data_IF_690640766314
#
_entry.id   IF_690640766314
#
_cell.length_a   1.000
_cell.length_b   1.000
_cell.length_c   1.000
_cell.angle_alpha   90.00
_cell.angle_beta   90.00
_cell.angle_gamma   90.00
#
_symmetry.space_group_name_H-M   'P 1'
#
loop_
_entity.id
_entity.type
_entity.pdbx_description
1 polymer ?
#
# COMPACT_ATOMS: atom_id res chain seq x y z
N UNK A 1 -36.97 9.35 51.35
CA UNK A 1 -37.24 8.15 51.96
C UNK A 1 -36.45 7.65 49.97
N UNK A 2 -35.24 7.83 50.26
CA UNK A 2 -33.98 8.16 48.85
C UNK A 2 -33.35 6.71 48.73
N UNK A 3 -33.85 5.97 47.95
CA UNK A 3 -32.87 4.86 47.78
C UNK A 3 -31.69 4.90 46.97
N UNK A 4 -30.60 4.88 47.61
CA UNK A 4 -29.06 5.26 47.45
C UNK A 4 -28.63 3.73 46.73
N UNK A 5 -28.52 3.12 45.58
CA UNK A 5 -28.20 1.91 45.05
C UNK A 5 -27.20 2.88 44.09
N UNK A 6 -25.89 3.00 44.42
CA UNK A 6 -24.43 2.89 44.12
C UNK A 6 -24.28 1.23 43.64
N UNK A 7 -24.57 0.71 42.72
CA UNK A 7 -23.88 -0.66 42.63
C UNK A 7 -22.17 -0.68 42.33
N UNK A 8 -21.77 -1.48 43.48
CA UNK A 8 -20.66 -1.87 44.77
C UNK A 8 -19.89 -2.73 43.56
N UNK A 9 -20.39 -3.11 42.16
CA UNK A 9 -20.24 -3.99 41.00
C UNK A 9 -19.22 -3.24 39.68
N UNK A 10 -19.09 -1.83 40.11
CA UNK A 10 -18.36 -0.89 39.03
C UNK A 10 -17.32 -0.52 39.14
N UNK A 11 -16.92 -0.97 40.78
CA UNK A 11 -15.48 -0.62 40.98
C UNK A 11 -15.01 -1.57 41.53
N UNK A 12 -14.81 -2.51 41.48
CA UNK A 12 -14.29 -3.20 41.37
C UNK A 12 -13.75 -4.25 40.07
N UNK A 13 -14.98 -4.10 39.00
CA UNK A 13 -14.46 -4.47 37.57
C UNK A 13 -13.45 -3.64 36.48
N UNK A 14 -13.49 -2.24 37.40
CA UNK A 14 -12.80 -1.31 36.64
C UNK A 14 -11.40 -1.50 37.15
N UNK A 15 -11.14 -1.42 38.79
CA UNK A 15 -9.94 -1.18 39.25
C UNK A 15 -8.97 -2.75 38.81
N UNK A 16 -9.46 -4.05 39.13
CA UNK A 16 -8.45 -5.20 38.98
C UNK A 16 -8.47 -5.35 37.11
N UNK A 17 -9.42 -4.98 36.93
CA UNK A 17 -9.21 -5.16 35.19
C UNK A 17 -8.12 -3.70 34.75
N UNK A 18 -8.10 -3.02 35.16
CA UNK A 18 -7.16 -2.15 34.88
C UNK A 18 -5.57 -2.37 35.56
N UNK A 19 -5.71 -2.88 36.89
CA UNK A 19 -4.24 -2.90 37.64
C UNK A 19 -4.14 -4.63 36.77
N UNK A 20 -4.62 -5.65 36.13
CA UNK A 20 -3.91 -6.89 35.38
C UNK A 20 -3.57 -6.54 33.97
N UNK A 21 -4.30 -5.45 33.48
CA UNK A 21 -3.93 -5.68 31.82
C UNK A 21 -2.67 -4.01 31.73
N UNK A 22 -2.78 -3.56 32.69
CA UNK A 22 -0.95 -2.58 32.95
C UNK A 22 -0.24 -3.48 33.24
N UNK A 23 -0.02 -4.98 33.70
CA UNK A 23 0.87 -5.57 34.05
C UNK A 23 0.91 -6.43 32.73
N UNK A 24 0.53 -7.17 32.33
CA UNK A 24 0.78 -8.06 31.03
C UNK A 24 1.23 -7.33 30.14
N UNK A 25 0.75 -5.89 29.67
CA UNK A 25 1.15 -4.90 28.94
C UNK A 25 2.72 -4.40 29.30
N UNK A 26 2.90 -4.06 30.52
CA UNK A 26 4.18 -3.82 31.05
C UNK A 26 5.24 -5.41 30.76
N UNK A 27 5.03 -6.23 30.79
CA UNK A 27 5.89 -7.09 30.67
C UNK A 27 5.87 -7.41 29.32
N UNK A 28 5.11 -7.30 28.25
CA UNK A 28 5.21 -7.63 27.26
C UNK A 28 6.18 -5.99 26.37
N UNK A 29 6.08 -4.88 26.97
CA UNK A 29 7.06 -4.04 26.68
C UNK A 29 8.47 -4.05 27.18
N UNK A 30 8.53 -4.78 28.70
CA UNK A 30 9.35 -4.58 28.82
C UNK A 30 10.30 -6.17 28.48
N UNK A 31 9.63 -6.69 27.68
CA UNK A 31 10.34 -7.93 26.81
C UNK A 31 10.84 -7.55 24.88
N UNK A 32 9.80 -6.44 25.00
CA UNK A 32 10.65 -5.86 23.29
C UNK A 32 12.00 -4.66 23.97
N UNK A 33 12.73 -5.10 24.20
CA UNK A 33 13.79 -4.27 24.03
C UNK A 33 14.01 -3.55 23.39
N UNK A 34 13.30 -2.05 23.06
CA UNK A 34 13.71 -1.14 22.71
C UNK A 34 14.72 -0.70 23.74
N UNK A 35 16.29 -0.67 23.27
CA UNK A 35 16.97 -0.25 23.49
C UNK A 35 16.26 1.32 23.98
N UNK A 36 16.89 1.27 25.16
CA UNK A 36 16.35 2.75 25.80
C UNK A 36 17.62 3.53 25.41
N UNK A 37 17.65 4.19 24.34
CA UNK A 37 18.78 4.91 23.90
C UNK A 37 18.56 5.89 25.08
N UNK A 38 19.76 5.28 26.07
CA UNK A 38 20.08 6.64 27.24
C UNK A 38 21.07 7.01 27.18
N UNK A 39 20.51 8.83 26.26
CA UNK A 39 21.28 9.52 26.62
C UNK A 39 22.09 9.76 25.32
N UNK A 40 21.10 9.96 24.25
CA UNK A 40 21.72 10.52 23.07
C UNK A 40 22.24 11.96 23.44
N UNK A 41 23.53 12.32 22.58
CA UNK A 41 24.30 13.34 23.06
C UNK A 41 22.87 14.00 21.69
N UNK A 42 23.03 15.38 22.54
CA UNK A 42 22.30 16.41 21.61
C UNK A 42 22.94 16.60 19.70
N UNK A 43 23.93 16.45 19.76
CA UNK A 43 24.96 16.43 18.40
C UNK A 43 24.00 15.12 17.91
N UNK A 44 23.91 13.97 18.01
CA UNK A 44 23.48 13.07 17.31
C UNK A 44 21.91 13.11 17.08
N UNK A 45 21.05 14.09 17.89
CA UNK A 45 19.56 13.68 17.91
C UNK A 45 19.23 15.07 16.38
N UNK A 46 20.06 16.07 16.59
CA UNK A 46 20.19 17.12 15.51
C UNK A 46 20.82 16.44 14.53
N UNK A 47 21.57 15.74 14.20
CA UNK A 47 21.97 15.50 13.16
C UNK A 47 21.16 14.08 12.41
N UNK A 48 20.02 13.11 13.22
CA UNK A 48 19.59 12.66 12.92
C UNK A 48 18.06 13.17 12.62
N UNK A 49 17.81 14.18 12.78
CA UNK A 49 17.00 15.29 12.45
C UNK A 49 17.00 16.29 11.41
N UNK A 50 18.41 16.83 11.25
CA UNK A 50 19.10 17.48 9.70
C UNK A 50 18.99 16.45 8.83
N UNK A 51 19.50 15.30 8.47
CA UNK A 51 19.31 13.98 8.27
C UNK A 51 18.28 13.54 7.13
N UNK A 52 16.89 13.85 8.16
CA UNK A 52 15.67 12.46 7.76
C UNK A 52 15.02 14.16 7.17
N UNK A 53 15.03 16.00 7.82
CA UNK A 53 14.67 16.75 6.63
C UNK A 53 15.41 16.80 5.52
N UNK A 54 16.65 16.43 5.55
CA UNK A 54 17.04 16.49 4.06
C UNK A 54 16.67 15.66 2.99
N UNK A 55 16.42 14.44 3.41
CA UNK A 55 15.64 13.23 3.06
C UNK A 55 14.16 13.33 2.27
N UNK A 56 13.50 13.86 3.27
CA UNK A 56 12.21 14.25 3.16
C UNK A 56 11.80 15.13 2.31
N UNK A 57 12.80 16.20 2.41
CA UNK A 57 12.83 17.17 1.15
C UNK A 57 12.97 17.04 0.26
N UNK A 58 14.17 16.09 0.01
CA UNK A 58 15.18 15.72 -1.63
C UNK A 58 13.86 14.86 -1.95
N UNK A 59 13.63 14.21 -1.69
CA UNK A 59 12.68 12.96 -1.96
C UNK A 59 10.98 13.34 -2.35
N UNK A 60 10.57 13.93 -1.93
CA UNK A 60 9.06 14.96 -2.21
C UNK A 60 9.69 15.81 -3.60
N UNK A 61 10.92 16.47 -3.71
CA UNK A 61 11.15 17.75 -4.47
C UNK A 61 11.42 16.10 -6.08
N UNK A 62 12.44 15.34 -5.91
CA UNK A 62 12.37 13.97 -6.99
C UNK A 62 11.37 14.20 -7.13
N UNK A 63 10.29 12.92 -6.23
CA UNK A 63 8.90 12.68 -6.96
C UNK A 63 8.20 13.97 -7.78
N UNK A 64 7.87 14.83 -7.65
CA UNK A 64 6.79 15.99 -7.46
C UNK A 64 7.78 16.34 -9.30
N UNK A 65 9.30 16.54 -9.62
CA UNK A 65 9.86 16.40 -10.70
C UNK A 65 9.17 14.91 -11.74
N UNK A 66 9.65 13.79 -11.10
CA UNK A 66 9.22 12.75 -11.79
C UNK A 66 7.18 12.75 -12.12
N UNK A 67 6.75 13.26 -11.32
CA UNK A 67 4.96 13.41 -11.80
C UNK A 67 5.24 14.26 -12.40
N UNK A 68 5.59 15.61 -12.82
CA UNK A 68 5.68 15.97 -13.98
C UNK A 68 6.36 15.97 -14.74
N UNK A 69 6.67 15.12 -14.79
CA UNK A 69 7.48 14.56 -16.25
C UNK A 69 6.62 13.46 -16.95
N UNK A 70 6.27 12.65 -16.06
CA UNK A 70 5.17 11.47 -16.61
C UNK A 70 3.95 12.31 -16.87
N UNK A 71 3.15 13.87 -16.35
CA UNK A 71 2.28 14.25 -17.26
C UNK A 71 2.81 15.01 -18.18
N UNK A 72 3.64 15.33 -18.45
CA UNK A 72 3.89 15.86 -19.71
C UNK A 72 4.40 14.80 -20.63
N UNK A 73 4.57 13.09 -20.56
CA UNK A 73 5.23 12.62 -21.68
C UNK A 73 3.87 11.77 -22.16
N UNK A 74 4.47 11.11 -23.19
CA UNK A 74 3.00 10.25 -24.00
C UNK A 74 2.95 8.83 -22.74
N UNK A 75 1.29 8.77 -22.34
CA UNK A 75 1.21 8.19 -21.53
C UNK A 75 1.36 6.21 -21.91
N UNK A 76 2.38 5.90 -21.03
CA UNK A 76 2.30 3.86 -21.25
C UNK A 76 1.60 3.55 -20.08
N UNK A 77 1.52 2.51 -19.75
CA UNK A 77 0.93 1.62 -18.20
C UNK A 77 1.98 1.72 -17.78
N UNK A 78 3.01 1.20 -17.90
CA UNK A 78 3.92 1.20 -17.06
C UNK A 78 4.71 2.43 -16.40
N UNK A 79 4.38 4.26 -16.82
CA UNK A 79 4.49 5.07 -16.63
C UNK A 79 3.00 5.31 -15.37
N UNK A 80 2.15 4.79 -16.18
CA UNK A 80 0.80 5.25 -15.03
C UNK A 80 1.48 4.59 -13.59
N UNK A 81 1.55 3.20 -13.84
CA UNK A 81 2.13 2.63 -12.52
C UNK A 81 3.54 3.72 -11.54
N UNK A 82 3.63 3.90 -12.22
CA UNK A 82 5.41 4.47 -12.01
C UNK A 82 4.77 6.05 -11.17
N UNK A 83 3.60 6.24 -12.31
CA UNK A 83 2.78 7.84 -11.61
C UNK A 83 2.19 8.03 -10.01
N UNK A 84 1.43 6.37 -9.80
CA UNK A 84 0.80 6.34 -8.69
C UNK A 84 1.77 6.00 -7.27
N UNK A 85 2.85 4.79 -7.86
CA UNK A 85 3.85 4.70 -6.90
C UNK A 85 4.57 5.96 -6.50
N UNK A 86 5.19 7.49 -7.37
CA UNK A 86 5.59 8.93 -7.12
C UNK A 86 4.21 9.45 -6.27
N UNK A 87 3.40 9.18 -6.32
CA UNK A 87 2.16 10.04 -5.41
C UNK A 87 2.22 9.31 -4.07
N UNK A 88 2.16 8.33 -3.93
CA UNK A 88 2.13 7.76 -2.70
C UNK A 88 3.70 7.63 -2.10
N UNK A 89 4.66 8.02 -2.52
CA UNK A 89 5.88 8.33 -1.94
C UNK A 89 5.92 9.38 -1.58
N UNK A 90 5.06 10.34 -1.95
CA UNK A 90 5.20 11.71 -1.35
C UNK A 90 4.17 11.51 0.06
N UNK A 91 3.02 11.09 -0.23
CA UNK A 91 2.31 10.85 0.78
C UNK A 91 2.83 9.90 2.25
N UNK A 92 3.76 9.25 1.92
CA UNK A 92 4.77 8.39 3.00
C UNK A 92 5.79 9.36 3.86
N UNK A 93 6.49 10.08 2.83
CA UNK A 93 7.59 11.26 2.90
C UNK A 93 6.48 12.43 3.89
N UNK A 94 5.50 12.53 3.51
CA UNK A 94 5.04 13.49 4.75
C UNK A 94 4.15 12.91 5.79
N UNK A 95 3.67 11.16 6.10
CA UNK A 95 3.32 10.96 6.97
C UNK A 95 5.09 10.48 7.84
N UNK A 96 6.06 10.03 6.99
CA UNK A 96 6.97 10.13 8.48
C UNK A 96 7.38 11.25 9.08
N UNK A 97 7.10 12.67 8.85
CA UNK A 97 7.25 13.80 9.81
C UNK A 97 6.43 13.48 11.34
N UNK A 98 5.41 13.11 10.99
CA UNK A 98 5.15 12.09 12.33
C UNK A 98 5.63 11.28 13.02
N UNK A 99 6.62 10.42 12.79
CA UNK A 99 7.20 9.22 13.43
C UNK A 99 8.43 9.58 13.56
N UNK A 100 9.14 10.84 12.83
CA UNK A 100 10.23 11.27 13.46
C UNK A 100 10.20 12.29 14.45
N UNK A 101 9.10 13.37 14.56
CA UNK A 101 8.60 13.78 15.89
C UNK A 101 8.31 12.79 17.36
N UNK A 102 7.66 11.99 16.89
CA UNK A 102 7.61 10.80 18.04
C UNK A 102 8.67 10.00 18.60
N UNK A 103 9.59 9.77 17.39
CA UNK A 103 10.76 9.21 18.11
C UNK A 103 12.11 10.17 18.57
N UNK A 104 11.72 11.29 17.83
CA UNK A 104 12.34 12.42 18.61
C UNK A 104 12.14 12.67 20.59
N UNK A 105 10.77 13.03 20.40
CA UNK A 105 10.07 13.38 21.78
C UNK A 105 9.72 11.93 22.88
N UNK A 106 9.93 10.59 22.15
CA UNK A 106 9.91 9.42 22.85
C UNK A 106 8.23 9.53 23.45
N UNK A 107 7.20 10.10 22.46
CA UNK A 107 5.97 10.56 23.16
C UNK A 107 5.22 10.81 22.47
N UNK A 108 3.92 10.66 22.16
CA UNK A 108 2.73 11.53 21.42
C UNK A 108 2.69 12.85 21.88
N UNK A 109 2.41 13.81 21.26
CA UNK A 109 2.39 14.99 21.14
C UNK A 109 0.92 15.37 20.71
N UNK A 110 0.35 14.87 19.62
CA UNK A 110 -0.55 15.08 18.58
C UNK A 110 -1.70 14.75 19.31
N UNK A 111 -2.58 15.71 18.94
CA UNK A 111 -4.29 15.15 18.94
C UNK A 111 -4.66 13.64 18.91
N UNK A 112 -5.53 12.89 19.17
CA UNK A 112 -5.85 11.39 18.33
C UNK A 112 -6.10 11.62 17.03
N UNK A 113 -6.95 12.48 16.68
CA UNK A 113 -7.07 12.47 15.10
C UNK A 113 -5.58 12.87 14.46
N UNK A 114 -4.87 13.07 14.87
CA UNK A 114 -3.53 12.87 14.11
C UNK A 114 -2.69 11.52 14.21
N UNK A 115 -3.70 10.95 15.55
CA UNK A 115 -2.96 9.11 15.56
C UNK A 115 -3.51 8.42 14.65
N UNK A 116 -4.85 8.72 14.56
CA UNK A 116 -5.72 7.78 13.12
C UNK A 116 -5.19 7.89 12.45
N UNK A 117 -4.70 9.33 11.82
CA UNK A 117 -4.16 9.34 10.50
C UNK A 117 -3.22 9.10 10.43
N UNK A 118 -1.90 8.93 11.14
CA UNK A 118 -0.59 8.91 11.07
C UNK A 118 -0.44 6.96 10.86
N UNK A 119 -1.50 6.55 11.68
CA UNK A 119 -1.53 5.09 12.10
C UNK A 119 -2.37 4.36 10.03
N UNK A 120 -3.70 5.11 10.10
CA UNK A 120 -4.05 4.65 8.38
C UNK A 120 -3.24 4.82 7.43
N UNK A 121 -2.69 6.41 7.01
CA UNK A 121 -1.59 6.62 6.42
C UNK A 121 -0.24 5.78 6.31
N UNK A 122 0.28 5.74 7.41
CA UNK A 122 1.58 4.66 7.08
C UNK A 122 1.19 3.15 6.43
N UNK A 123 -0.41 2.72 7.52
CA UNK A 123 -0.92 1.22 6.72
C UNK A 123 -0.94 1.46 5.16
N UNK A 124 -1.92 1.85 4.53
CA UNK A 124 -2.23 2.72 3.43
C UNK A 124 -0.85 2.91 2.55
N UNK A 125 0.03 3.64 2.81
CA UNK A 125 1.24 4.08 1.88
C UNK A 125 1.70 2.73 2.04
N UNK A 126 2.30 2.04 3.01
CA UNK A 126 3.04 0.67 2.96
C UNK A 126 2.82 -0.42 2.04
N UNK A 127 1.17 -0.37 1.91
CA UNK A 127 0.26 -1.78 1.26
C UNK A 127 0.11 -1.16 -0.41
N UNK A 128 -0.27 0.45 -0.44
CA UNK A 128 -0.02 0.63 -1.96
C UNK A 128 1.33 0.78 -2.83
N UNK A 129 2.34 0.95 -2.11
CA UNK A 129 3.86 0.72 -2.55
C UNK A 129 4.01 -0.59 -2.92
N UNK A 130 4.31 -1.10 -2.10
CA UNK A 130 4.46 -2.76 -2.45
C UNK A 130 3.11 -3.45 -3.95
N UNK A 131 2.28 -2.86 -3.44
CA UNK A 131 0.87 -3.54 -4.68
C UNK A 131 1.43 -3.05 -5.54
N UNK A 132 1.89 -1.98 -6.01
CA UNK A 132 1.79 -0.76 -7.19
C UNK A 132 3.69 -1.66 -7.36
N UNK A 133 4.27 -1.95 -6.88
CA UNK A 133 5.73 -2.82 -7.44
C UNK A 133 5.01 -3.79 -8.44
N UNK A 134 4.31 -4.71 -7.45
CA UNK A 134 4.24 -5.69 -7.55
C UNK A 134 3.53 -5.49 -9.31
N UNK A 135 2.51 -4.57 -9.52
CA UNK A 135 2.03 -4.09 -10.45
C UNK A 135 2.99 -4.35 -11.75
N UNK A 136 3.73 -3.04 -11.51
CA UNK A 136 4.42 -3.00 -12.50
C UNK A 136 5.40 -3.81 -12.93
N UNK A 137 5.65 -5.09 -12.15
CA UNK A 137 6.71 -6.07 -12.42
C UNK A 137 5.59 -6.86 -13.64
N UNK A 138 4.03 -7.31 -13.38
CA UNK A 138 3.20 -7.93 -13.80
C UNK A 138 3.35 -7.67 -15.28
N UNK A 139 2.94 -5.85 -15.16
CA UNK A 139 2.44 -5.11 -16.69
C UNK A 139 4.32 -5.27 -17.38
N UNK A 140 5.20 -5.14 -16.67
CA UNK A 140 6.50 -5.42 -17.64
C UNK A 140 6.62 -6.52 -18.31
N UNK A 141 6.16 -7.78 -17.38
CA UNK A 141 6.54 -9.30 -18.11
C UNK A 141 5.16 -9.47 -18.73
N UNK A 142 4.77 -8.72 -18.91
CA UNK A 142 3.05 -8.63 -19.74
C UNK A 142 3.17 -8.41 -21.05
N UNK A 143 3.89 -7.18 -21.07
CA UNK A 143 4.45 -5.70 -22.00
C UNK A 143 5.27 -6.91 -22.89
N UNK A 144 6.38 -7.21 -22.37
CA UNK A 144 7.70 -8.29 -23.13
C UNK A 144 7.01 -9.53 -23.68
N UNK A 145 6.23 -10.27 -23.11
CA UNK A 145 5.26 -11.36 -23.72
C UNK A 145 4.54 -11.07 -24.87
N UNK A 146 4.36 -9.70 -24.58
CA UNK A 146 3.10 -9.86 -25.74
C UNK A 146 3.70 -8.70 -27.33
N UNK A 147 5.26 -8.00 -26.82
CA UNK A 147 6.13 -7.91 -27.39
C UNK A 147 6.61 -9.32 -28.44
N UNK A 148 6.80 -10.19 -27.72
CA UNK A 148 7.45 -11.73 -28.31
C UNK A 148 6.19 -11.89 -29.06
N UNK A 149 5.21 -11.99 -28.76
CA UNK A 149 4.33 -12.32 -29.56
C UNK A 149 3.55 -11.94 -30.84
N UNK A 150 4.03 -10.43 -30.71
CA UNK A 150 3.78 -9.82 -31.97
C UNK A 150 5.16 -9.92 -32.99
N UNK A 151 6.05 -10.21 -32.67
CA UNK A 151 7.25 -10.27 -33.27
C UNK A 151 7.51 -11.98 -33.76
N UNK A 152 6.71 -12.84 -33.07
CA UNK A 152 6.64 -14.41 -33.62
C UNK A 152 5.63 -14.09 -35.08
N UNK A 153 4.65 -13.05 -34.52
CA UNK A 153 3.25 -13.44 -35.70
C UNK A 153 3.60 -12.28 -36.67
N UNK A 154 4.76 -11.43 -36.63
CA UNK A 154 5.26 -10.45 -37.91
C UNK A 154 6.34 -11.72 -38.54
N UNK A 155 6.67 -12.61 -38.36
CA UNK A 155 7.82 -13.39 -38.83
C UNK A 155 6.78 -14.76 -39.31
N UNK A 156 5.89 -14.86 -38.93
CA UNK A 156 5.23 -15.80 -39.38
C UNK A 156 4.31 -15.51 -40.78
N UNK A 157 4.00 -13.85 -40.80
CA UNK A 157 3.31 -13.55 -42.06
C UNK A 157 4.35 -12.45 -42.84
N UNK A 158 5.14 -12.84 -43.62
CA UNK A 158 5.97 -12.47 -44.72
C UNK A 158 4.83 -12.76 -46.06
N UNK A 159 4.88 -11.57 -46.41
CA UNK A 159 4.05 -11.82 -47.71
C UNK A 159 2.64 -12.75 -47.88
N UNK A 160 1.52 -12.16 -47.74
CA UNK A 160 0.38 -12.28 -47.55
C UNK A 160 -0.13 -11.09 -48.51
N UNK A 161 0.57 -10.52 -49.10
CA UNK A 161 -0.78 -9.16 -49.38
C UNK A 161 0.44 -9.23 -51.48
N UNK A 162 -0.15 -10.67 -51.92
CA UNK A 162 -0.06 -10.80 -53.02
C UNK A 162 -0.63 -11.90 -53.32
N UNK A 163 -1.76 -12.10 -53.89
CA UNK A 163 -3.07 -12.79 -53.88
C UNK A 163 -2.52 -14.34 -54.27
N UNK A 164 -2.89 -15.17 -53.24
CA UNK A 164 -3.14 -16.70 -54.04
C UNK A 164 -4.19 -17.24 -52.89
N UNK A 165 -5.51 -17.03 -53.40
CA UNK A 165 -6.43 -18.14 -52.44
C UNK A 165 -6.13 -19.57 -52.23
N UNK A 166 -6.57 -19.62 -51.09
CA UNK A 166 -6.45 -21.12 -50.60
C UNK A 166 -6.92 -21.17 -48.95
N UNK A 167 -8.20 -21.14 -48.83
CA UNK A 167 -9.02 -22.09 -48.28
C UNK A 167 -8.39 -22.60 -47.36
N UNK A 168 -8.98 -22.14 -45.79
CA UNK A 168 -9.88 -22.76 -45.01
C UNK A 168 -9.93 -21.95 -43.56
N UNK A 169 -11.02 -21.08 -43.33
CA UNK A 169 -11.71 -21.51 -42.38
C UNK A 169 -12.85 -21.01 -41.96
N UNK A 170 -14.16 -21.38 -42.00
CA UNK A 170 -15.76 -21.30 -41.81
C UNK A 170 -15.48 -20.41 -40.67
N UNK A 171 -16.14 -18.95 -40.41
CA UNK A 171 -17.09 -18.47 -39.97
C UNK A 171 -17.63 -17.02 -39.94
N UNK A 172 -17.94 -17.29 -40.88
CA UNK A 172 -18.63 -15.93 -41.32
C UNK A 172 -19.92 -15.21 -41.74
N UNK A 173 -20.74 -15.01 -40.71
CA UNK A 173 -22.34 -15.30 -40.83
C UNK A 173 -22.17 -14.25 -42.08
N UNK A 174 -22.46 -14.84 -43.26
CA UNK A 174 -23.34 -13.67 -43.90
C UNK A 174 -24.66 -13.67 -44.29
N UNK A 175 -24.91 -12.12 -43.74
CA UNK A 175 -26.64 -11.89 -44.05
C UNK A 175 -26.62 -11.32 -45.15
N UNK A 176 -27.00 -11.63 -46.10
CA UNK A 176 -27.59 -11.03 -47.53
C UNK A 176 -29.09 -10.35 -47.34
N UNK A 177 -28.61 -9.27 -47.17
CA UNK A 177 -29.72 -8.44 -47.78
C UNK A 177 -29.56 -7.43 -48.66
N UNK A 178 -30.10 -8.20 -49.86
CA UNK A 178 -29.91 -7.10 -51.43
C UNK A 178 -30.11 -6.10 -51.54
N UNK A 179 -29.89 -5.07 -52.25
CA UNK A 179 -30.27 -3.88 -52.70
C UNK A 179 -29.75 -2.62 -51.85
N UNK A 180 -28.57 -2.53 -52.02
CA UNK A 180 -28.04 -0.67 -51.93
C UNK A 180 -26.77 -0.20 -51.66
N UNK A 181 -26.11 -0.24 -52.75
CA UNK A 181 -24.81 0.99 -52.42
C UNK A 181 -23.90 1.18 -51.42
N UNK A 182 -22.79 0.37 -51.23
CA UNK A 182 -21.49 0.48 -50.30
C UNK A 182 -21.93 -0.30 -49.34
N UNK A 183 -21.49 -1.69 -48.84
CA UNK A 183 -21.03 -2.58 -48.54
C UNK A 183 -19.56 -2.14 -48.33
N UNK A 184 -19.27 -1.23 -47.48
CA UNK A 184 -18.13 -0.99 -46.92
C UNK A 184 -18.03 -2.29 -45.87
N UNK A 185 -16.99 -2.98 -46.35
CA UNK A 185 -16.93 -4.28 -45.58
C UNK A 185 -15.72 -3.66 -44.57
N UNK A 186 -16.53 -3.62 -43.15
CA UNK A 186 -16.18 -2.99 -41.96
C UNK A 186 -15.60 -4.01 -41.38
N UNK A 187 -13.98 -4.68 -42.06
CA UNK A 187 -13.26 -5.70 -41.71
C UNK A 187 -12.20 -4.54 -40.43
N UNK A 188 -12.77 -5.17 -38.90
CA UNK A 188 -12.53 -4.58 -37.53
C UNK A 188 -11.19 -5.35 -37.43
N UNK A 189 -10.42 -4.89 -38.32
CA UNK A 189 -9.00 -5.14 -37.95
C UNK A 189 -8.73 -5.64 -36.41
N UNK A 190 -8.97 -6.56 -35.81
CA UNK A 190 -8.71 -7.01 -33.96
C UNK A 190 -7.03 -7.45 -33.68
N UNK A 191 -6.32 -7.29 -34.81
CA UNK A 191 -5.06 -6.73 -34.82
C UNK A 191 -4.52 -5.59 -34.25
N UNK A 192 -5.20 -4.33 -34.29
CA UNK A 192 -4.84 -3.11 -33.67
C UNK A 192 -5.54 -2.69 -32.37
N UNK A 193 -6.39 -3.80 -31.86
CA UNK A 193 -6.80 -3.57 -29.98
C UNK A 193 -5.75 -4.51 -29.24
N UNK A 194 -5.14 -5.37 -29.95
CA UNK A 194 -3.85 -6.42 -29.14
C UNK A 194 -2.34 -5.16 -28.89
N UNK A 195 -2.89 -4.26 -29.02
CA UNK A 195 -1.00 -3.45 -28.91
C UNK A 195 -1.22 -3.06 -27.62
N UNK A 196 -2.15 -2.57 -26.50
CA UNK A 196 -1.77 -2.12 -25.27
C UNK A 196 -2.73 -2.92 -24.33
N UNK A 197 -1.79 -3.54 -23.26
CA UNK A 197 -2.81 -3.95 -21.94
C UNK A 197 -2.97 -2.82 -20.94
N UNK A 198 -4.06 -2.78 -20.60
CA UNK A 198 -4.97 -1.71 -19.63
C UNK A 198 -4.63 -1.84 -18.59
N UNK A 199 -3.94 -0.99 -17.95
CA UNK A 199 -3.69 -1.11 -16.62
C UNK A 199 -4.79 -0.39 -15.30
N UNK A 200 -5.31 0.36 -15.72
CA UNK A 200 -6.66 0.86 -15.13
C UNK A 200 -7.25 0.27 -14.03
N UNK A 201 -8.01 -0.93 -14.52
CA UNK A 201 -8.59 -2.01 -13.30
C UNK A 201 -7.49 -2.27 -12.40
N UNK A 202 -6.24 -2.85 -12.73
CA UNK A 202 -4.95 -2.92 -12.30
C UNK A 202 -4.41 -1.69 -10.89
N UNK A 203 -4.60 -0.76 -11.20
CA UNK A 203 -4.61 0.36 -10.32
C UNK A 203 -5.79 0.68 -9.40
N UNK A 204 -6.95 0.59 -9.84
CA UNK A 204 -7.76 0.47 -9.17
C UNK A 204 -7.85 -0.37 -8.19
N UNK A 205 -8.12 -1.68 -8.27
CA UNK A 205 -7.75 -3.04 -7.69
C UNK A 205 -6.65 -2.70 -6.38
N UNK A 206 -5.71 -2.54 -6.57
CA UNK A 206 -4.37 -1.99 -5.75
C UNK A 206 -5.20 -0.90 -4.53
N UNK A 207 -5.57 0.34 -4.92
CA UNK A 207 -6.51 1.47 -4.41
C UNK A 207 -7.47 0.76 -3.22
N UNK A 208 -8.08 0.18 -4.22
CA UNK A 208 -9.39 -0.90 -3.32
C UNK A 208 -8.64 -1.65 -2.22
N UNK A 209 -7.46 -2.67 -2.51
CA UNK A 209 -6.85 -3.44 -1.53
C UNK A 209 -6.18 -2.62 -0.18
N UNK A 210 -5.44 -1.32 -0.89
CA UNK A 210 -4.82 -0.92 -0.12
C UNK A 210 -5.70 0.37 1.24
N UNK A 211 -6.93 0.80 0.42
CA UNK A 211 -7.95 1.66 1.42
C UNK A 211 -8.72 0.46 2.32
N UNK A 212 -8.73 -0.96 1.56
CA UNK A 212 -9.45 -1.90 2.66
C UNK A 212 -8.79 -2.54 3.99
N UNK A 213 -7.46 -2.71 3.44
CA UNK A 213 -6.70 -2.73 4.86
C UNK A 213 -6.17 -2.04 5.71
N UNK A 214 -6.00 -0.88 5.41
CA UNK A 214 -5.72 0.33 6.39
C UNK A 214 -7.20 0.69 7.29
N UNK A 215 -8.48 0.74 6.53
CA UNK A 215 -9.36 1.07 7.43
C UNK A 215 -9.54 0.74 8.72
N UNK A 216 -9.35 -0.26 9.48
CA UNK A 216 -9.21 -1.10 10.67
C UNK A 216 -8.45 0.16 11.43
N UNK A 217 -7.34 0.09 11.04
CA UNK A 217 -6.39 1.24 11.87
C UNK A 217 -6.81 2.93 11.83
N UNK A 218 -7.39 3.16 10.79
CA UNK A 218 -8.30 4.27 10.78
C UNK A 218 -9.20 4.67 11.44
N UNK A 219 -10.06 3.80 11.88
CA UNK A 219 -11.26 3.21 12.85
C UNK A 219 -10.86 3.58 14.37
N UNK A 220 -9.55 2.43 14.71
CA UNK A 220 -9.68 1.79 15.72
C UNK A 220 -7.67 2.32 16.65
N UNK A 221 -7.18 2.92 16.03
CA UNK A 221 -6.01 3.91 16.10
C UNK A 221 -6.83 4.90 17.16
N UNK A 222 -6.14 5.17 18.68
CA UNK A 222 -6.04 5.65 19.53
C UNK A 222 -5.13 6.41 20.34
N UNK A 223 -5.08 7.44 20.98
CA UNK A 223 -3.61 7.91 22.14
C UNK A 223 -4.04 7.53 23.23
N UNK A 224 -2.93 6.43 23.88
CA UNK A 224 -3.55 5.88 24.87
C UNK A 224 -1.90 6.07 25.89
N UNK A 225 -2.71 6.56 27.37
CA UNK A 225 -1.81 7.42 28.36
C UNK A 225 -0.90 6.23 29.26
N UNK A 226 0.10 5.88 29.43
CA UNK A 226 0.67 5.25 30.43
C UNK A 226 1.13 5.90 31.79
N UNK A 227 0.60 5.53 32.98
CA UNK A 227 0.75 6.01 33.92
C UNK A 227 1.96 5.35 34.50
N UNK A 228 3.30 6.38 35.01
CA UNK A 228 4.12 5.73 35.15
C UNK A 228 4.09 4.92 36.61
N UNK A 229 4.06 3.75 36.81
CA UNK A 229 4.11 2.51 37.74
C UNK A 229 5.08 2.93 38.45
N UNK A 230 4.93 3.68 40.02
CA UNK A 230 6.19 3.82 41.13
C UNK A 230 6.68 4.78 41.30
N UNK A 231 6.88 5.98 40.39
CA UNK A 231 7.39 7.18 41.59
C UNK A 231 6.08 8.76 40.56
N UNK A 232 5.20 9.07 41.41
CA UNK A 232 4.38 10.60 41.07
C UNK A 232 5.18 11.62 40.64
N UNK A 233 6.41 11.72 40.33
CA UNK A 233 7.49 12.69 39.57
C UNK A 233 7.52 12.57 38.49
N UNK A 234 6.91 11.37 37.00
CA UNK A 234 7.19 11.20 36.06
C UNK A 234 6.25 11.45 35.42
N UNK A 235 6.07 12.24 34.05
CA UNK A 235 5.28 12.69 33.25
C UNK A 235 4.45 11.70 32.68
N UNK A 236 3.28 11.50 32.84
CA UNK A 236 2.20 10.36 31.93
C UNK A 236 3.07 10.20 30.45
N UNK A 237 3.50 9.03 30.00
CA UNK A 237 3.63 9.23 28.75
C UNK A 237 2.81 8.37 27.61
N UNK A 238 2.26 9.12 26.48
CA UNK A 238 1.55 9.20 25.76
C UNK A 238 1.96 8.32 24.28
N UNK A 239 0.71 7.56 24.15
CA UNK A 239 1.68 6.38 23.04
C UNK A 239 0.43 6.21 21.90
N UNK A 240 0.38 6.00 20.46
CA UNK A 240 -0.56 6.30 19.65
C UNK A 240 -0.42 4.41 18.82
N UNK A 241 -1.47 3.55 19.52
CA UNK A 241 -1.35 2.41 19.73
C UNK A 241 -3.39 1.91 19.14
N UNK A 242 -3.54 0.90 18.71
CA UNK A 242 -4.78 0.42 17.99
C UNK A 242 -5.15 -0.09 19.25
N UNK A 243 -6.47 -0.07 19.02
CA UNK A 243 -7.07 -0.39 20.42
C UNK A 243 -8.00 -1.84 20.13
N UNK A 244 -7.01 -3.01 20.30
CA UNK A 244 -7.76 -3.81 20.42
C UNK A 244 -8.14 -4.58 21.69
N UNK A 245 -9.77 -4.64 21.07
CA UNK A 245 -10.55 -5.60 22.14
C UNK A 245 -10.68 -7.04 23.24
N UNK A 246 -9.83 -7.49 22.28
CA UNK A 246 -9.31 -8.71 22.64
C UNK A 246 -7.52 -9.34 22.09
N UNK A 247 -7.25 -10.25 22.97
CA UNK A 247 -5.64 -10.53 22.29
C UNK A 247 -6.15 -11.72 21.21
N UNK A 248 -7.55 -12.00 21.06
CA UNK A 248 -7.45 -13.21 20.09
C UNK A 248 -7.66 -12.07 19.03
N UNK A 249 -8.64 -11.28 18.82
CA UNK A 249 -9.05 -10.58 17.71
C UNK A 249 -7.41 -9.69 17.28
N UNK A 250 -6.29 -9.64 18.08
CA UNK A 250 -5.21 -8.47 18.28
C UNK A 250 -4.25 -10.23 17.49
N UNK A 251 -4.50 -11.14 17.41
CA UNK A 251 -3.83 -11.79 17.25
C UNK A 251 -4.05 -11.97 15.79
N UNK A 252 -5.67 -12.31 15.26
CA UNK A 252 -6.06 -12.48 14.05
C UNK A 252 -5.63 -11.14 12.79
N UNK A 253 -6.39 -10.14 13.64
CA UNK A 253 -5.32 -8.51 12.60
C UNK A 253 -4.25 -8.63 12.56
N UNK A 254 -3.03 -9.57 13.12
CA UNK A 254 -1.77 -9.40 13.17
C UNK A 254 -0.91 -10.09 11.92
N UNK A 255 -2.02 -11.20 12.26
CA UNK A 255 -1.69 -12.29 11.39
C UNK A 255 -1.70 -12.02 9.81
N UNK A 256 -3.28 -11.47 9.63
CA UNK A 256 -3.94 -11.13 8.33
C UNK A 256 -3.17 -9.75 7.55
N UNK A 257 -2.29 -9.13 8.87
CA UNK A 257 -1.65 -7.57 8.15
C UNK A 257 -0.50 -8.26 7.53
N UNK A 258 0.49 -9.21 8.10
CA UNK A 258 1.64 -10.31 8.23
C UNK A 258 1.61 -11.05 6.62
N UNK A 259 0.21 -11.43 6.63
CA UNK A 259 -0.20 -12.31 5.14
C UNK A 259 -0.12 -11.63 3.86
N UNK A 260 -1.08 -10.26 4.21
CA UNK A 260 -1.04 -9.39 3.01
C UNK A 260 -0.03 -8.22 2.86
N UNK A 261 0.67 -7.67 3.86
CA UNK A 261 1.71 -6.94 3.38
C UNK A 261 3.25 -7.31 3.22
N UNK A 262 3.33 -8.67 3.66
CA UNK A 262 4.65 -9.40 3.60
C UNK A 262 4.59 -10.76 2.71
N UNK A 263 3.81 -11.19 3.36
CA UNK A 263 3.86 -13.34 2.54
C UNK A 263 3.13 -12.88 1.03
N UNK A 264 2.28 -12.51 1.11
CA UNK A 264 1.35 -12.50 -0.56
C UNK A 264 2.28 -11.40 -1.80
N UNK A 265 2.93 -10.36 -1.23
CA UNK A 265 3.82 -9.32 -2.10
C UNK A 265 5.20 -10.15 -2.23
N UNK A 266 5.85 -10.73 -1.05
CA UNK A 266 6.80 -11.52 -1.24
C UNK A 266 7.07 -12.50 -2.69
N UNK A 267 5.84 -13.69 -2.17
CA UNK A 267 5.58 -14.77 -3.14
C UNK A 267 5.62 -14.01 -4.58
N UNK A 268 4.18 -12.57 -4.86
CA UNK A 268 4.14 -12.44 -6.33
C UNK A 268 6.16 -11.80 -6.42
N UNK A 269 6.49 -11.23 -5.77
CA UNK A 269 8.41 -10.57 -6.24
C UNK A 269 9.11 -11.78 -7.05
N UNK A 270 9.13 -13.10 -5.74
CA UNK A 270 9.78 -14.33 -6.15
C UNK A 270 9.70 -15.00 -7.36
N UNK A 271 7.92 -15.05 -7.60
CA UNK A 271 7.31 -15.12 -8.80
C UNK A 271 7.67 -14.23 -10.29
N UNK A 272 7.46 -13.10 -10.03
CA UNK A 272 7.97 -12.17 -10.70
C UNK A 272 9.48 -11.99 -11.27
N UNK A 273 10.50 -12.42 -10.66
CA UNK A 273 11.80 -12.34 -10.57
C UNK A 273 11.99 -14.00 -11.06
N UNK A 274 11.44 -14.70 -11.01
CA UNK A 274 11.65 -16.24 -11.64
C UNK A 274 11.40 -16.03 -13.21
N UNK A 275 10.11 -15.48 -13.32
CA UNK A 275 9.56 -15.49 -14.53
C UNK A 275 10.31 -14.30 -15.32
N UNK A 276 10.95 -13.32 -14.75
CA UNK A 276 11.57 -12.13 -15.52
C UNK A 276 13.49 -13.12 -15.90
N UNK A 277 14.05 -13.88 -15.12
CA UNK A 277 15.19 -14.10 -15.00
C UNK A 277 14.87 -15.41 -16.26
N UNK A 278 13.72 -16.51 -16.42
CA UNK A 278 13.90 -17.54 -17.07
C UNK A 278 13.67 -16.96 -18.14
N UNK A 279 13.00 -16.33 -18.66
CA UNK A 279 12.50 -15.73 -20.10
C UNK A 279 13.15 -14.83 -20.51
N UNK A 280 14.04 -13.45 -19.55
CA UNK A 280 15.69 -13.43 -20.47
C UNK A 280 16.37 -14.41 -20.79
#
# INVERSE_FOLDING_TARGET
MDDDYTSIEDYFSSEVLHTTRTSDYEDRLSNKSISKVSGDDPAELVFLYVFNAVIVATGIALNLVLIKGIVGAKSSGALSFVLQIALVDVLTLLASNWEMYYNLRQTWIFPSEHCTLYCGLDAFTSVAIVYFIVGLNFHSISSYNLAVDLAKNAIITPDTESGAESLTEENSYEVTTDTISQKRSLTIDYRYKKRRISVRLPILLVWFIAASESLPLFLYADVTTVAPTGSADRPSTQYCTELTHSMVSHNIVSFMVIVIRIILPTVALVITLIQAVVKI
#
